data_IF_234289187246
#
_entry.id   IF_234289187246
#
_cell.length_a   1.000
_cell.length_b   1.000
_cell.length_c   1.000
_cell.angle_alpha   90.00
_cell.angle_beta   90.00
_cell.angle_gamma   90.00
#
_symmetry.space_group_name_H-M   'P 1'
#
loop_
_entity.id
_entity.type
_entity.pdbx_description
1 polymer ?
#
# COMPACT_ATOMS: atom_id res chain seq x y z
N UNK A 1 12.46 -5.95 -7.27
CA UNK A 1 11.98 -4.60 -8.03
C UNK A 1 13.11 -4.38 -9.08
N UNK A 2 12.26 -4.62 -10.53
CA UNK A 2 12.93 -4.56 -12.01
C UNK A 2 12.23 -3.81 -12.55
N UNK A 3 12.39 -2.32 -13.05
CA UNK A 3 11.84 -1.69 -13.88
C UNK A 3 13.19 -1.73 -14.98
N UNK A 4 11.87 -2.43 -16.36
CA UNK A 4 12.47 -2.52 -17.35
C UNK A 4 12.15 -1.26 -18.42
N UNK A 5 12.72 -1.24 -19.69
CA UNK A 5 12.35 0.22 -20.57
C UNK A 5 11.17 0.16 -21.01
N UNK A 6 10.80 -0.83 -21.15
CA UNK A 6 9.11 -1.16 -21.51
C UNK A 6 8.26 -0.62 -20.44
N UNK A 7 8.52 -0.68 -19.19
CA UNK A 7 7.41 0.05 -18.03
C UNK A 7 7.80 1.03 -18.35
N UNK A 8 8.81 2.03 -18.36
CA UNK A 8 9.25 2.46 -18.37
C UNK A 8 8.71 3.79 -19.01
N UNK A 9 8.48 3.40 -20.42
CA UNK A 9 8.26 4.48 -21.85
C UNK A 9 6.54 4.40 -21.56
N UNK A 10 6.05 2.83 -21.08
CA UNK A 10 4.54 3.23 -21.04
C UNK A 10 4.21 3.88 -19.35
N UNK A 11 4.84 4.35 -18.82
CA UNK A 11 4.22 4.45 -17.53
C UNK A 11 4.74 6.28 -17.34
N UNK A 12 5.98 6.61 -17.92
CA UNK A 12 6.06 8.12 -18.53
C UNK A 12 5.37 8.56 -19.88
N UNK A 13 5.07 7.85 -20.35
CA UNK A 13 3.95 8.38 -21.54
C UNK A 13 2.56 8.83 -20.72
N UNK A 14 2.06 7.91 -19.89
CA UNK A 14 1.34 8.38 -18.96
C UNK A 14 0.99 8.77 -17.52
N UNK A 15 2.30 9.94 -17.56
CA UNK A 15 2.30 10.53 -16.81
C UNK A 15 2.34 10.15 -15.50
N UNK A 16 2.57 8.54 -15.03
CA UNK A 16 2.29 8.47 -13.91
C UNK A 16 3.85 7.71 -13.38
N UNK A 17 5.20 8.24 -14.10
CA UNK A 17 6.46 7.61 -13.39
C UNK A 17 7.02 7.82 -12.14
N UNK A 18 6.47 8.95 -11.73
CA UNK A 18 7.00 9.63 -10.54
C UNK A 18 6.35 8.63 -9.19
N UNK A 19 4.90 8.62 -9.55
CA UNK A 19 4.18 7.78 -8.72
C UNK A 19 4.99 6.23 -8.71
N UNK A 20 4.81 5.74 -9.71
CA UNK A 20 5.58 4.56 -9.46
C UNK A 20 6.80 4.32 -9.12
N UNK A 21 7.38 5.29 -9.55
CA UNK A 21 8.79 5.48 -8.32
C UNK A 21 8.78 5.31 -6.70
N UNK A 22 8.03 5.97 -6.58
CA UNK A 22 7.76 6.55 -5.41
C UNK A 22 7.52 5.25 -4.55
N UNK A 23 6.03 4.31 -5.00
CA UNK A 23 5.58 3.44 -4.69
C UNK A 23 6.29 2.26 -4.60
N UNK A 24 7.39 1.89 -5.74
CA UNK A 24 8.34 0.93 -5.43
C UNK A 24 9.15 1.28 -4.28
N UNK A 25 9.85 2.72 -4.03
CA UNK A 25 10.59 2.85 -3.22
C UNK A 25 10.06 2.76 -2.03
N UNK A 26 8.51 3.00 -1.65
CA UNK A 26 8.43 2.44 -0.77
C UNK A 26 8.01 0.87 -0.31
N UNK A 27 8.69 0.37 -1.31
CA UNK A 27 8.50 -1.18 -1.02
C UNK A 27 9.81 -1.38 -0.82
N UNK A 28 10.97 -1.20 -1.50
CA UNK A 28 12.21 -0.81 -1.19
C UNK A 28 12.86 -0.22 0.50
N UNK A 29 11.61 0.50 1.23
CA UNK A 29 11.45 0.91 2.48
C UNK A 29 11.21 -0.39 3.71
N UNK A 30 10.15 -1.22 3.34
CA UNK A 30 9.72 -1.96 3.80
C UNK A 30 8.24 -2.11 3.95
N UNK A 31 7.52 -1.21 3.04
CA UNK A 31 5.91 -1.49 2.89
C UNK A 31 5.92 -2.76 2.12
N UNK A 32 4.64 -3.85 2.60
CA UNK A 32 4.05 -4.58 2.01
C UNK A 32 4.98 -5.65 2.33
N UNK A 33 6.41 -5.90 2.80
CA UNK A 33 7.23 -6.81 2.94
C UNK A 33 7.94 -6.57 4.17
N UNK A 34 8.66 -8.00 4.61
CA UNK A 34 9.64 -8.25 5.69
C UNK A 34 9.29 -7.59 7.16
N UNK A 35 10.29 -7.70 7.94
CA UNK A 35 9.72 -8.13 9.80
C UNK A 35 8.94 -7.08 9.78
N UNK A 36 9.13 -5.48 10.02
CA UNK A 36 8.49 -4.61 10.14
C UNK A 36 6.92 -5.20 9.47
N UNK A 37 6.51 -5.11 8.41
CA UNK A 37 5.28 -5.19 7.95
C UNK A 37 4.63 -6.95 8.09
N UNK A 38 5.60 -7.94 8.50
CA UNK A 38 4.87 -9.30 8.33
C UNK A 38 4.08 -9.65 9.99
N UNK A 39 5.29 -8.62 10.89
CA UNK A 39 4.49 -8.99 12.58
C UNK A 39 3.61 -8.14 12.68
N UNK A 40 3.16 -7.37 11.74
CA UNK A 40 1.80 -6.51 12.11
C UNK A 40 0.86 -6.62 11.16
N UNK A 41 1.19 -7.57 10.23
CA UNK A 41 0.20 -8.24 9.21
C UNK A 41 -1.00 -9.64 10.05
N UNK A 42 -2.37 -9.20 9.95
CA UNK A 42 -3.28 -10.45 10.87
C UNK A 42 -3.78 -10.79 9.47
N UNK A 43 -4.29 -12.12 9.95
CA UNK A 43 -5.37 -12.70 8.79
C UNK A 43 -4.33 -12.85 7.23
N UNK A 44 -3.21 -13.05 7.45
CA UNK A 44 -2.69 -13.57 6.28
C UNK A 44 -3.41 -14.94 5.61
N UNK A 45 -3.49 -14.75 4.16
CA UNK A 45 -4.29 -15.68 3.85
C UNK A 45 -6.22 -15.99 4.15
N UNK A 46 -6.67 -15.56 4.92
CA UNK A 46 -8.23 -14.75 4.69
C UNK A 46 -8.45 -13.46 3.70
N UNK A 47 -9.60 -13.39 3.42
CA UNK A 47 -10.43 -12.03 2.56
C UNK A 47 -10.51 -10.81 3.41
N UNK A 48 -9.75 -10.60 4.51
CA UNK A 48 -10.37 -9.84 5.68
C UNK A 48 -8.95 -9.27 6.20
N UNK A 49 -8.11 -9.19 5.23
CA UNK A 49 -6.13 -8.93 5.84
C UNK A 49 -6.39 -7.81 6.84
N UNK A 50 -5.67 -7.16 7.76
CA UNK A 50 -5.32 -5.74 8.58
C UNK A 50 -3.83 -5.88 9.16
N UNK A 51 -3.63 -4.53 8.62
CA UNK A 51 -2.27 -4.46 9.19
C UNK A 51 -2.45 -3.48 10.54
N UNK A 52 -1.66 -4.09 12.04
CA UNK A 52 -1.56 -3.17 12.82
C UNK A 52 -0.84 -2.61 13.52
N UNK A 53 -0.18 -2.15 12.28
CA UNK A 53 1.14 -1.14 13.05
C UNK A 53 0.55 0.12 13.69
N UNK A 54 1.19 0.88 14.91
CA UNK A 54 0.79 1.45 15.68
C UNK A 54 0.57 3.07 14.97
N UNK A 55 1.11 3.50 14.38
CA UNK A 55 1.83 4.67 13.37
C UNK A 55 0.25 5.01 12.07
N UNK A 56 0.57 3.44 11.88
CA UNK A 56 -0.69 3.51 9.82
C UNK A 56 -2.29 3.38 11.07
N UNK A 57 -2.14 2.82 12.37
CA UNK A 57 -3.72 2.94 12.90
C UNK A 57 -3.90 4.06 13.49
N UNK A 58 -2.73 4.92 13.48
CA UNK A 58 -3.10 6.10 14.10
C UNK A 58 -3.43 7.55 13.08
N UNK A 59 -3.22 6.97 11.94
CA UNK A 59 -3.40 8.18 10.26
C UNK A 59 -4.67 7.54 10.00
N UNK A 60 -4.89 6.43 10.18
CA UNK A 60 -6.28 5.91 9.66
C UNK A 60 -7.46 6.07 10.14
N UNK A 61 -7.06 6.35 12.00
CA UNK A 61 -8.01 7.12 12.68
C UNK A 61 -8.17 8.54 12.66
N UNK A 62 -7.25 9.13 11.89
CA UNK A 62 -6.95 11.00 11.73
C UNK A 62 -7.88 10.93 10.63
N UNK A 63 -7.78 9.68 9.21
CA UNK A 63 -8.27 10.18 8.19
C UNK A 63 -10.13 9.92 8.40
N UNK A 64 -10.34 8.91 8.89
CA UNK A 64 -11.59 8.03 8.74
C UNK A 64 -12.43 8.00 10.02
N UNK A 65 -11.90 8.76 11.30
CA UNK A 65 -12.34 9.13 12.30
C UNK A 65 -12.59 7.60 13.21
N UNK A 66 -13.43 8.08 14.52
CA UNK A 66 -13.17 6.89 15.29
C UNK A 66 -14.16 5.83 15.18
N UNK A 67 -15.06 5.68 14.09
CA UNK A 67 -15.86 4.39 13.50
C UNK A 67 -14.47 3.39 13.07
N UNK A 68 -13.16 3.98 12.42
CA UNK A 68 -12.53 3.29 11.94
C UNK A 68 -11.70 1.98 12.90
N UNK A 69 -11.73 1.12 12.36
CA UNK A 69 -11.30 -0.23 12.97
C UNK A 69 -9.69 0.09 13.77
N UNK A 70 -9.11 -0.25 14.86
CA UNK A 70 -7.97 -0.41 14.94
C UNK A 70 -7.31 -1.10 14.58
N UNK A 71 -6.89 -1.20 13.00
CA UNK A 71 -6.29 -2.12 11.99
C UNK A 71 -6.81 -1.02 10.77
N UNK A 72 -5.77 -1.32 9.63
CA UNK A 72 -5.85 -0.70 8.18
C UNK A 72 -6.08 -1.83 7.69
N UNK A 73 -7.09 -1.93 6.31
CA UNK A 73 -7.27 -3.13 5.61
C UNK A 73 -6.38 -3.37 4.40
N UNK A 74 -6.33 -4.37 4.26
CA UNK A 74 -5.06 -4.77 3.78
C UNK A 74 -5.62 -5.25 1.94
N UNK A 75 -5.23 -5.40 0.83
CA UNK A 75 -5.11 -6.13 -0.22
C UNK A 75 -5.54 -7.71 0.09
N UNK A 76 -6.33 -8.51 -0.07
CA UNK A 76 -6.29 -9.91 0.02
C UNK A 76 -6.36 -10.14 -1.24
N UNK A 77 -6.48 -9.82 -2.71
CA UNK A 77 -6.80 -10.33 -4.03
C UNK A 77 -5.56 -10.15 -4.54
N UNK A 78 -5.65 -10.88 -5.64
CA UNK A 78 -4.47 -10.66 -6.84
C UNK A 78 -3.37 -11.77 -6.50
N UNK A 79 -2.11 -11.57 -6.77
CA UNK A 79 -1.25 -12.54 -7.35
C UNK A 79 -0.14 -12.45 -5.92
N UNK A 80 0.78 -13.04 -5.85
CA UNK A 80 1.89 -12.82 -4.66
C UNK A 80 2.71 -11.38 -4.63
N UNK A 81 2.52 -10.77 -6.08
CA UNK A 81 3.11 -9.04 -5.85
C UNK A 81 2.22 -8.41 -5.34
N UNK A 82 1.14 -8.80 -5.00
CA UNK A 82 -0.49 -7.77 -5.00
C UNK A 82 -1.11 -8.12 -3.50
N UNK A 83 -1.68 -9.37 -3.44
CA UNK A 83 -2.27 -9.78 -1.91
C UNK A 83 -1.01 -9.60 -1.19
N UNK A 84 -1.85 -8.75 -0.04
CA UNK A 84 -0.62 -8.67 1.46
C UNK A 84 -0.11 -7.97 1.32
N UNK A 85 0.27 -7.41 0.49
CA UNK A 85 1.12 -6.14 0.17
C UNK A 85 1.07 -4.80 -0.26
N UNK A 86 -0.02 -4.56 0.07
CA UNK A 86 -1.13 -3.24 -0.37
C UNK A 86 -1.78 -2.61 0.40
N UNK A 87 -2.33 -1.41 0.41
CA UNK A 87 -3.57 -1.03 0.99
C UNK A 87 -5.08 -1.73 0.18
N UNK A 88 -6.00 -2.20 1.24
CA UNK A 88 -7.53 -2.49 0.19
C UNK A 88 -7.70 -1.41 -0.85
N UNK A 89 -7.87 -1.87 -2.15
CA UNK A 89 -8.67 -0.33 -2.80
C UNK A 89 -9.66 -0.01 -2.45
N UNK A 90 -10.66 -0.93 -2.30
CA UNK A 90 -11.98 -0.35 -1.45
C UNK A 90 -12.04 0.70 -0.24
N UNK A 91 -11.22 0.65 0.87
CA UNK A 91 -11.19 1.22 1.70
C UNK A 91 -10.43 2.41 1.12
N UNK A 92 -9.42 2.50 0.23
CA UNK A 92 -8.25 3.70 0.02
C UNK A 92 -8.50 3.58 -1.91
N UNK A 93 -9.79 4.58 -2.04
CA UNK A 93 -9.56 4.97 -3.58
C UNK A 93 -8.46 6.16 -3.90
N UNK A 94 -7.78 5.62 -4.68
CA UNK A 94 -6.69 6.37 -5.46
C UNK A 94 -5.19 6.68 -4.26
N UNK A 95 -5.36 6.18 -3.21
CA UNK A 95 -4.26 5.66 -2.42
C UNK A 95 -2.99 5.51 -3.02
N UNK A 96 -1.38 5.92 -2.82
CA UNK A 96 -0.72 5.08 -4.26
C UNK A 96 -0.40 4.02 -3.78
N UNK A 97 -0.05 3.21 -2.77
CA UNK A 97 0.40 2.15 -2.35
C UNK A 97 -1.13 0.76 -2.01
N UNK A 98 -2.04 1.04 -3.09
CA UNK A 98 -3.02 -0.04 -3.71
C UNK A 98 -2.10 -0.53 -4.70
N UNK A 99 -2.73 -2.02 -5.03
CA UNK A 99 -2.04 -3.21 -5.64
C UNK A 99 -2.08 -2.65 -7.82
N UNK A 100 -2.36 -1.48 -7.66
CA UNK A 100 -2.50 -1.16 -9.12
C UNK A 100 -2.08 0.85 -9.33
N UNK A 101 -1.09 1.35 -10.29
CA UNK A 101 -1.05 2.38 -10.01
C UNK A 101 -2.48 3.09 -11.36
N UNK A 102 -2.82 4.41 -10.47
CA UNK A 102 -4.08 4.84 -11.22
C UNK A 102 -3.42 6.00 -11.02
N UNK A 103 -3.86 6.75 -12.27
CA UNK A 103 -3.80 8.87 -12.94
C UNK A 103 -4.11 9.26 -11.40
N UNK A 104 -2.65 10.49 -11.35
CA UNK A 104 -2.83 11.18 -9.52
C UNK A 104 -3.41 10.70 -8.62
N UNK A 105 -2.44 8.85 -8.24
CA UNK A 105 -2.84 8.64 -6.71
C UNK A 105 -1.92 9.54 -6.00
N UNK A 106 -2.22 9.77 -4.68
CA UNK A 106 -2.18 9.80 -3.52
C UNK A 106 -1.44 9.09 -2.80
N UNK A 107 -0.09 9.88 -2.01
CA UNK A 107 0.87 9.23 -0.96
C UNK A 107 0.19 9.52 0.10
N UNK A 108 -0.85 8.48 0.87
CA UNK A 108 -1.38 8.98 2.13
C UNK A 108 -0.59 8.62 2.88
N UNK A 109 -0.40 9.91 4.50
CA UNK A 109 0.18 9.69 5.39
C UNK A 109 0.13 7.97 6.57
N UNK A 110 -0.75 7.41 5.99
CA UNK A 110 -1.32 6.34 6.43
C UNK A 110 0.03 5.25 5.43
N UNK A 111 0.21 5.30 4.62
CA UNK A 111 2.06 4.88 4.05
C UNK A 111 2.59 4.63 4.93
N UNK A 112 2.86 5.71 5.74
CA UNK A 112 4.48 5.72 6.86
C UNK A 112 3.92 4.87 7.71
N UNK A 113 5.53 3.75 7.44
CA UNK A 113 5.78 2.75 8.41
C UNK A 113 6.26 2.90 9.54
N UNK A 114 6.28 1.97 10.72
CA UNK A 114 6.39 1.90 11.94
C UNK A 114 8.29 2.14 11.96
N UNK A 115 8.72 3.03 13.11
CA UNK A 115 10.15 3.20 13.33
C UNK A 115 10.96 2.26 14.47
#
# INVERSE_FOLDING_TARGET
MIFDLADLEIVQEQGNLEDLIVHEMAHVLGFGAGPLWDNNLQGRNSQQPRFTGSQANREYQRIFGFNAQDSVPVEATGGPGTAYAHWEMGSFPGELMIGSIILASVLSIVAVMEN
#
